data_IF_444043613451
#
_entry.id   IF_444043613451
#
_cell.length_a   1.000
_cell.length_b   1.000
_cell.length_c   1.000
_cell.angle_alpha   90.00
_cell.angle_beta   90.00
_cell.angle_gamma   90.00
#
_symmetry.space_group_name_H-M   'P 1'
#
loop_
_entity.id
_entity.type
_entity.pdbx_description
1 polymer ?
#
# COMPACT_ATOMS: atom_id res chain seq x y z
N UNK A 1 -12.46 15.87 -9.19
CA UNK A 1 -11.47 15.74 -8.92
C UNK A 1 -11.57 14.00 -8.18
N UNK A 2 -10.53 13.65 -8.08
CA UNK A 2 -10.24 11.80 -8.14
C UNK A 2 -9.28 11.42 -6.99
N UNK A 3 -9.01 12.44 -6.29
CA UNK A 3 -7.92 12.20 -5.57
C UNK A 3 -8.45 11.15 -4.56
N UNK A 4 -9.47 10.60 -4.16
CA UNK A 4 -10.19 9.46 -3.30
C UNK A 4 -9.98 8.23 -3.93
N UNK A 5 -10.01 8.41 -5.86
CA UNK A 5 -9.66 6.96 -6.55
C UNK A 5 -8.40 6.82 -6.31
N UNK A 6 -7.36 8.33 -6.55
CA UNK A 6 -6.29 7.71 -6.80
C UNK A 6 -5.31 7.11 -5.20
N UNK A 7 -6.32 7.73 -4.15
CA UNK A 7 -5.69 7.37 -2.77
C UNK A 7 -6.24 5.40 -2.66
N UNK A 8 -7.38 5.74 -2.92
CA UNK A 8 -7.50 3.70 -2.92
C UNK A 8 -6.58 2.84 -3.62
N UNK A 9 -6.48 3.37 -4.90
CA UNK A 9 -5.71 2.33 -5.86
C UNK A 9 -3.99 2.26 -5.30
N UNK A 10 -3.98 3.37 -5.14
CA UNK A 10 -2.16 3.90 -4.28
C UNK A 10 -2.19 3.02 -3.38
N UNK A 11 -2.97 2.76 -1.99
CA UNK A 11 -3.59 2.17 -0.92
C UNK A 11 -3.32 0.73 -1.20
N UNK A 12 -4.19 0.15 -2.20
CA UNK A 12 -4.37 -1.52 -2.43
C UNK A 12 -2.89 -1.74 -3.23
N UNK A 13 -2.71 -1.03 -4.15
CA UNK A 13 -1.30 -1.19 -5.00
C UNK A 13 -0.19 -1.32 -3.74
N UNK A 14 0.15 -0.87 -2.58
CA UNK A 14 1.33 -1.01 -1.86
C UNK A 14 0.41 -1.70 -1.09
N UNK A 15 -0.90 -2.49 -0.91
CA UNK A 15 -1.08 -3.47 0.08
C UNK A 15 -0.86 -5.02 -0.68
N UNK A 16 -1.55 -5.09 -1.57
CA UNK A 16 -0.50 -6.02 -2.75
C UNK A 16 0.88 -6.48 -2.94
N UNK A 17 1.69 -5.03 -2.50
CA UNK A 17 3.38 -5.56 -2.73
C UNK A 17 3.55 -5.79 -1.20
N UNK A 18 2.96 -5.18 -0.34
CA UNK A 18 3.60 -5.96 1.05
C UNK A 18 3.20 -7.30 1.45
N UNK A 19 2.23 -7.48 0.77
CA UNK A 19 1.65 -9.19 0.62
C UNK A 19 2.28 -10.23 -0.05
N UNK A 20 3.27 -9.75 -1.19
CA UNK A 20 4.04 -10.61 -2.07
C UNK A 20 2.88 -10.55 -3.06
N UNK A 21 1.71 -9.98 -3.36
CA UNK A 21 1.01 -10.68 -4.27
C UNK A 21 1.40 -9.84 -5.77
N UNK A 22 2.04 -9.17 -5.31
CA UNK A 22 2.51 -7.71 -6.58
C UNK A 22 3.92 -7.33 -6.42
N UNK A 23 4.45 -7.42 -7.90
CA UNK A 23 5.92 -6.78 -7.37
C UNK A 23 5.77 -5.29 -7.88
N UNK A 24 6.69 -4.53 -7.63
CA UNK A 24 6.93 -3.26 -8.92
C UNK A 24 6.95 -3.28 -9.53
N UNK A 25 7.81 -4.47 -10.16
CA UNK A 25 7.94 -4.70 -11.90
C UNK A 25 7.01 -4.45 -12.94
N UNK A 26 5.94 -5.86 -11.96
CA UNK A 26 4.52 -6.32 -12.37
C UNK A 26 3.55 -4.83 -12.27
N UNK A 27 3.65 -4.03 -11.61
CA UNK A 27 2.95 -3.25 -11.46
C UNK A 27 2.91 -2.21 -12.55
N UNK A 28 4.18 -2.11 -12.47
CA UNK A 28 4.63 -0.94 -13.35
C UNK A 28 4.21 -1.58 -14.75
N UNK A 29 4.49 -3.18 -15.51
CA UNK A 29 4.50 -3.77 -16.82
C UNK A 29 3.07 -3.48 -17.11
N UNK A 30 2.07 -3.50 -16.07
CA UNK A 30 0.45 -3.83 -15.89
C UNK A 30 0.20 -2.85 -16.65
N UNK A 31 0.26 -0.74 -15.93
CA UNK A 31 -0.17 -0.24 -16.30
C UNK A 31 1.13 1.02 -17.14
N UNK A 32 0.69 0.65 -18.08
CA UNK A 32 2.50 1.61 -19.39
C UNK A 32 1.53 3.11 -18.94
N UNK A 33 0.76 3.71 -18.20
CA UNK A 33 0.68 5.38 -18.69
C UNK A 33 1.04 5.55 -17.23
N UNK A 34 -0.36 5.69 -16.16
CA UNK A 34 -0.14 6.32 -14.76
C UNK A 34 -0.31 5.26 -13.63
N UNK A 35 0.22 5.25 -12.79
CA UNK A 35 0.60 3.91 -12.00
C UNK A 35 0.49 4.50 -10.38
N UNK A 36 -0.40 4.34 -9.64
CA UNK A 36 -0.29 5.07 -8.32
C UNK A 36 -0.26 3.96 -7.23
N UNK A 37 0.48 4.32 -6.18
CA UNK A 37 1.11 3.61 -5.27
C UNK A 37 1.99 4.37 -4.01
N UNK A 38 1.22 3.86 -3.07
CA UNK A 38 1.62 4.93 -1.84
C UNK A 38 2.92 4.15 -1.42
N UNK A 39 3.45 3.19 -1.80
CA UNK A 39 5.28 2.94 -1.48
C UNK A 39 5.79 3.04 -2.38
N UNK A 40 7.41 3.18 -1.94
CA UNK A 40 8.07 3.42 -3.02
C UNK A 40 9.32 2.60 -2.75
N UNK A 41 9.85 2.11 -3.62
CA UNK A 41 11.22 0.75 -3.54
C UNK A 41 11.68 1.13 -2.11
N UNK A 42 12.20 2.22 -1.89
CA UNK A 42 13.07 2.51 -0.79
C UNK A 42 12.07 2.20 0.56
N UNK A 43 11.03 2.27 0.58
CA UNK A 43 10.40 1.65 1.61
C UNK A 43 10.74 0.33 2.18
N UNK A 44 10.67 -0.75 1.15
CA UNK A 44 11.22 -1.99 1.26
C UNK A 44 12.48 -1.77 2.05
N UNK A 45 13.56 -1.29 1.63
CA UNK A 45 15.02 -1.06 2.18
C UNK A 45 14.90 -0.34 3.54
N UNK A 46 13.84 0.25 4.23
CA UNK A 46 13.73 0.95 5.60
C UNK A 46 12.60 0.62 6.08
N UNK A 47 13.46 -0.21 7.45
CA UNK A 47 12.02 -0.90 8.34
C UNK A 47 10.93 0.36 9.16
N UNK A 48 12.12 1.52 8.96
CA UNK A 48 10.96 2.61 9.77
C UNK A 48 9.82 3.10 8.71
N UNK A 49 10.69 3.59 7.58
CA UNK A 49 9.79 3.59 6.62
C UNK A 49 8.41 3.05 6.86
N UNK A 50 8.78 1.37 6.45
CA UNK A 50 8.26 0.34 6.24
C UNK A 50 6.79 0.60 7.46
N UNK A 51 7.35 0.64 8.88
CA UNK A 51 6.63 0.85 9.32
C UNK A 51 5.23 2.05 9.95
N UNK A 52 6.39 3.48 9.61
CA UNK A 52 5.06 4.58 9.38
C UNK A 52 3.96 4.12 8.27
N UNK A 53 4.58 3.76 7.05
CA UNK A 53 3.45 3.41 5.79
C UNK A 53 2.56 2.71 6.94
N UNK A 54 2.56 1.70 6.88
CA UNK A 54 2.18 0.31 7.69
C UNK A 54 0.57 0.95 8.45
N UNK A 55 1.30 1.97 9.76
CA UNK A 55 0.49 2.38 10.14
C UNK A 55 -0.13 3.77 9.23
N UNK A 56 0.06 4.37 8.53
CA UNK A 56 -1.19 4.91 7.82
C UNK A 56 -1.77 4.17 6.62
N UNK A 57 -1.65 2.92 6.47
CA UNK A 57 -2.86 2.41 5.75
C UNK A 57 -3.48 2.02 6.75
N UNK A 58 -3.27 1.57 7.95
CA UNK A 58 -4.46 0.56 8.81
C UNK A 58 -5.24 2.05 9.01
N UNK A 59 -4.62 3.42 9.08
CA UNK A 59 -5.74 4.25 9.73
C UNK A 59 -6.88 4.87 8.44
N UNK A 60 -5.78 3.85 6.97
CA UNK A 60 -7.09 4.20 5.40
C UNK A 60 -8.30 3.58 5.55
N UNK A 61 -7.61 2.32 6.09
CA UNK A 61 -8.37 0.79 6.24
C UNK A 61 -9.66 0.84 7.08
N UNK A 62 -9.53 1.51 8.03
CA UNK A 62 -10.21 2.02 9.45
C UNK A 62 -11.73 2.87 8.64
N UNK A 63 -10.68 3.90 7.66
CA UNK A 63 -11.93 4.68 7.37
C UNK A 63 -12.33 4.21 6.62
N UNK A 64 -12.16 3.39 5.99
CA UNK A 64 -13.11 2.81 5.25
C UNK A 64 -13.85 1.21 5.19
N UNK A 65 -13.25 0.86 6.58
CA UNK A 65 -13.78 0.25 7.24
C UNK A 65 -13.45 -1.45 6.48
N UNK A 66 -12.24 -1.53 6.03
CA UNK A 66 -11.56 -2.83 6.01
C UNK A 66 -10.76 -3.47 6.92
N UNK A 67 -11.50 -3.82 7.84
CA UNK A 67 -10.79 -4.13 9.27
C UNK A 67 -9.93 -5.44 9.25
N UNK A 68 -10.29 -6.53 7.72
CA UNK A 68 -9.50 -7.39 7.64
C UNK A 68 -8.02 -7.26 7.23
N UNK A 69 -8.10 -6.31 6.27
CA UNK A 69 -7.04 -5.73 5.81
C UNK A 69 -6.11 -4.72 7.12
N UNK A 70 -7.13 -4.41 8.16
CA UNK A 70 -5.72 -3.72 9.13
C UNK A 70 -5.13 -4.91 10.17
N UNK A 71 -6.10 -6.19 10.10
CA UNK A 71 -5.08 -6.75 10.81
C UNK A 71 -4.32 -7.58 10.12
N UNK A 72 -3.97 -7.58 8.83
CA UNK A 72 -2.68 -8.29 8.27
C UNK A 72 -1.69 -7.34 8.37
N UNK A 73 -2.24 -6.50 8.27
CA UNK A 73 -1.42 -4.90 8.64
C UNK A 73 -0.42 -4.75 9.67
N UNK A 74 -1.26 -5.25 10.59
CA UNK A 74 -0.69 -5.17 11.79
C UNK A 74 0.35 -6.05 12.39
N UNK A 75 -0.06 -7.36 11.64
CA UNK A 75 0.90 -8.42 12.00
C UNK A 75 2.17 -8.03 11.26
N UNK A 76 2.23 -7.09 10.47
CA UNK A 76 3.50 -7.16 9.94
C UNK A 76 4.22 -6.17 10.43
N UNK A 77 3.90 -5.00 11.07
CA UNK A 77 4.62 -4.37 12.34
C UNK A 77 5.64 -4.93 13.00
N UNK A 78 6.50 -4.76 13.53
CA UNK A 78 7.43 -5.31 14.14
C UNK A 78 8.58 -4.03 15.29
#
# INVERSE_FOLDING_TARGET
>A
MHSEQCLSEAMNNAYSIINGELTFDSLFDLNKEIVYCAMSPDVLKDKNKMNTLLEDMIEYYILTEEYEKCEVLKNKIK
#
